data_IF_414493119054
#
_entry.id   IF_414493119054
#
_cell.length_a   1.000
_cell.length_b   1.000
_cell.length_c   1.000
_cell.angle_alpha   90.00
_cell.angle_beta   90.00
_cell.angle_gamma   90.00
#
_symmetry.space_group_name_H-M   'P 1'
#
loop_
_entity.id
_entity.type
_entity.pdbx_description
1 polymer ?
#
# COMPACT_ATOMS: atom_id res chain seq x y z
N UNK A 1 -13.69 20.72 16.79
CA UNK A 1 -14.31 19.25 16.44
C UNK A 1 -13.23 18.23 16.41
N UNK A 2 -13.12 17.55 17.42
CA UNK A 2 -12.84 16.25 17.47
C UNK A 2 -12.78 15.35 16.63
N UNK A 3 -12.03 14.81 15.90
CA UNK A 3 -12.26 13.69 14.77
C UNK A 3 -12.84 12.50 15.31
N UNK A 4 -13.62 11.94 16.06
CA UNK A 4 -13.74 10.78 16.73
C UNK A 4 -13.00 9.55 15.63
N UNK A 5 -11.99 9.23 15.93
CA UNK A 5 -11.26 8.35 15.63
C UNK A 5 -11.22 7.01 16.22
N UNK A 6 -11.03 5.80 15.79
CA UNK A 6 -11.24 5.02 16.10
C UNK A 6 -9.94 4.12 16.71
N UNK A 7 -9.38 4.24 18.07
CA UNK A 7 -8.15 3.98 18.56
C UNK A 7 -7.35 2.81 19.01
N UNK A 8 -8.10 1.91 17.84
CA UNK A 8 -7.80 0.20 17.88
C UNK A 8 -6.44 0.00 17.79
N UNK A 9 -5.77 0.82 17.00
CA UNK A 9 -4.53 0.54 16.37
C UNK A 9 -3.46 1.84 16.21
N UNK A 10 -3.41 2.70 17.53
CA UNK A 10 -2.65 4.00 17.53
C UNK A 10 -1.84 3.75 18.13
N UNK A 11 -0.68 3.28 18.09
CA UNK A 11 1.07 3.56 18.73
C UNK A 11 2.22 3.61 17.76
N UNK A 12 1.49 3.98 16.54
CA UNK A 12 3.18 4.59 15.57
C UNK A 12 3.54 5.83 15.84
N UNK A 13 4.06 6.13 16.75
CA UNK A 13 4.69 7.11 16.40
C UNK A 13 6.05 7.33 15.71
N UNK A 14 5.36 7.87 14.59
CA UNK A 14 6.05 8.09 13.36
C UNK A 14 7.61 8.64 13.42
N UNK A 15 7.65 9.48 14.75
CA UNK A 15 8.53 9.72 15.27
C UNK A 15 10.11 9.14 15.97
N UNK A 16 10.34 7.56 16.40
CA UNK A 16 11.02 6.33 16.86
C UNK A 16 11.10 5.41 15.82
N UNK A 17 11.54 5.94 14.05
CA UNK A 17 12.22 4.53 13.63
C UNK A 17 13.65 4.91 13.42
N UNK A 18 14.07 4.74 14.56
CA UNK A 18 15.64 4.71 14.98
C UNK A 18 15.77 3.77 16.69
N UNK A 19 15.69 3.39 16.14
CA UNK A 19 16.36 2.38 16.90
C UNK A 19 15.16 1.25 18.52
N UNK A 20 14.30 0.56 18.08
CA UNK A 20 14.22 -0.40 18.79
C UNK A 20 13.86 -1.69 17.69
N UNK A 21 14.73 -2.83 18.21
CA UNK A 21 13.99 -4.06 17.90
C UNK A 21 13.08 -4.92 18.53
N UNK A 22 11.67 -3.67 18.51
CA UNK A 22 10.16 -3.92 18.94
C UNK A 22 9.61 -4.92 18.15
N UNK A 23 9.48 -6.08 18.23
CA UNK A 23 8.62 -6.59 18.00
C UNK A 23 7.15 -6.29 17.41
N UNK A 24 7.00 -5.22 16.11
CA UNK A 24 5.85 -4.66 15.71
C UNK A 24 4.87 -5.87 15.22
N UNK A 25 3.66 -6.12 16.41
CA UNK A 25 2.82 -7.31 16.15
C UNK A 25 2.26 -6.68 15.06
N UNK A 26 2.92 -7.21 13.47
CA UNK A 26 2.55 -7.28 12.02
C UNK A 26 0.95 -8.15 12.20
N UNK A 27 0.17 -7.21 11.61
CA UNK A 27 -1.18 -7.67 11.27
C UNK A 27 -1.08 -8.56 10.39
N UNK A 28 -1.72 -9.99 10.26
CA UNK A 28 -1.61 -11.30 9.81
C UNK A 28 -2.95 -10.93 8.87
N UNK A 29 -3.26 -11.83 7.94
CA UNK A 29 -4.04 -12.12 6.64
C UNK A 29 -5.27 -12.45 7.64
N UNK A 30 -4.91 -13.31 8.45
CA UNK A 30 -5.85 -14.02 9.62
C UNK A 30 -6.35 -13.33 10.52
N UNK A 31 -5.59 -12.69 11.14
CA UNK A 31 -6.01 -10.96 12.12
C UNK A 31 -6.76 -10.06 10.95
N UNK A 32 -7.08 -10.22 9.97
CA UNK A 32 -7.93 -9.43 9.03
C UNK A 32 -9.09 -10.09 9.05
N UNK A 33 -8.99 -11.29 8.33
CA UNK A 33 -10.20 -12.28 8.01
C UNK A 33 -10.76 -12.14 9.27
N UNK A 34 -10.54 -12.42 10.92
CA UNK A 34 -11.43 -12.22 11.93
C UNK A 34 -12.20 -11.07 12.31
N UNK A 35 -11.58 -9.98 11.64
CA UNK A 35 -11.64 -7.74 11.62
C UNK A 35 -12.99 -8.21 10.86
N UNK A 36 -13.42 -9.04 9.73
CA UNK A 36 -14.72 -9.10 9.67
C UNK A 36 -15.96 -9.43 10.18
N UNK A 37 -15.72 -10.12 11.56
CA UNK A 37 -17.09 -10.66 12.67
C UNK A 37 -16.89 -10.14 13.80
N UNK A 38 -17.86 -9.30 14.36
CA UNK A 38 -17.66 -8.99 15.73
C UNK A 38 -17.34 -9.68 16.92
N UNK A 39 -18.16 -11.25 16.55
CA UNK A 39 -17.84 -11.83 17.74
C UNK A 39 -16.15 -12.73 17.78
N UNK A 40 -15.62 -12.60 16.28
CA UNK A 40 -14.35 -13.59 16.24
C UNK A 40 -13.43 -12.14 16.85
N UNK A 41 -13.34 -10.91 17.14
CA UNK A 41 -12.34 -9.99 17.34
C UNK A 41 -12.01 -10.45 18.85
N UNK A 42 -10.90 -10.21 19.51
CA UNK A 42 -10.74 -9.99 20.97
C UNK A 42 -11.43 -9.15 21.58
N UNK A 43 -11.48 -9.78 22.80
CA UNK A 43 -11.78 -8.72 23.84
C UNK A 43 -11.48 -7.58 24.15
N UNK A 44 -10.21 -6.82 24.02
CA UNK A 44 -9.48 -5.53 23.78
C UNK A 44 -10.64 -4.71 22.54
N UNK A 45 -10.12 -4.80 21.34
CA UNK A 45 -11.06 -4.64 20.17
C UNK A 45 -12.50 -4.48 20.39
N UNK A 46 -12.93 -5.53 20.85
CA UNK A 46 -14.57 -5.08 21.51
C UNK A 46 -15.22 -4.40 22.19
N UNK A 47 -14.53 -4.08 23.73
CA UNK A 47 -14.10 -2.87 24.38
C UNK A 47 -14.03 -1.75 23.60
N UNK A 48 -13.11 -1.63 22.76
CA UNK A 48 -12.74 -0.01 21.72
C UNK A 48 -13.68 0.02 21.29
N UNK A 49 -14.64 -1.01 20.09
CA UNK A 49 -15.49 -0.83 19.78
C UNK A 49 -17.06 -0.34 19.90
N UNK A 50 -17.32 -1.00 21.02
CA UNK A 50 -18.31 -0.63 22.34
C UNK A 50 -18.31 1.06 22.86
N UNK A 51 -17.09 1.73 23.28
CA UNK A 51 -16.79 2.82 23.77
C UNK A 51 -17.00 3.48 22.62
N UNK A 52 -16.22 3.23 21.22
CA UNK A 52 -16.77 4.24 20.18
C UNK A 52 -18.40 4.11 19.87
N UNK A 53 -19.17 3.27 19.77
CA UNK A 53 -20.44 3.16 19.72
C UNK A 53 -20.83 3.95 20.59
N UNK A 54 -20.84 3.79 21.61
CA UNK A 54 -21.26 4.76 22.54
C UNK A 54 -21.02 6.24 22.24
N UNK A 55 -20.24 6.94 21.81
CA UNK A 55 -19.89 8.12 21.53
C UNK A 55 -20.24 8.50 20.13
N UNK A 56 -21.00 7.52 19.36
CA UNK A 56 -21.08 8.20 18.32
C UNK A 56 -22.15 8.98 18.44
N UNK A 57 -22.89 10.57 18.47
CA UNK A 57 -24.42 11.36 18.43
C UNK A 57 -24.94 10.58 17.14
N UNK A 58 -26.33 10.01 17.32
CA UNK A 58 -27.07 10.14 15.55
C UNK A 58 -27.58 11.11 15.83
N UNK A 59 -27.82 12.23 16.39
CA UNK A 59 -28.57 13.33 16.20
C UNK A 59 -27.35 14.55 15.44
N UNK A 60 -26.22 13.96 15.33
CA UNK A 60 -25.34 15.01 15.23
C UNK A 60 -24.81 14.85 13.21
N UNK A 61 -25.70 15.05 12.35
CA UNK A 61 -25.81 14.92 11.49
C UNK A 61 -24.13 15.06 10.22
N UNK A 62 -23.45 15.72 10.73
CA UNK A 62 -22.22 16.20 10.17
C UNK A 62 -21.18 15.05 10.77
N UNK A 63 -21.19 14.41 11.91
CA UNK A 63 -20.71 13.06 12.72
C UNK A 63 -20.77 12.28 11.59
N UNK A 64 -22.12 11.80 11.80
CA UNK A 64 -22.56 10.82 10.60
C UNK A 64 -22.16 10.48 8.93
N UNK A 65 -22.36 11.74 8.72
CA UNK A 65 -22.01 11.93 7.25
C UNK A 65 -20.34 12.21 7.16
N UNK A 66 -19.46 12.44 8.11
CA UNK A 66 -17.66 12.67 8.17
C UNK A 66 -17.21 11.16 8.44
N UNK A 67 -18.38 10.04 9.06
CA UNK A 67 -17.97 8.18 9.76
C UNK A 67 -16.86 7.46 8.56
N UNK A 68 -16.33 7.36 9.53
CA UNK A 68 -14.88 6.61 8.42
C UNK A 68 -14.02 7.50 7.60
N UNK A 69 -14.23 8.69 7.79
CA UNK A 69 -13.97 9.53 6.60
C UNK A 69 -12.09 9.40 6.54
N UNK A 70 -11.39 9.82 8.09
CA UNK A 70 -10.42 9.76 8.49
C UNK A 70 -9.58 8.11 7.94
N UNK A 71 -10.33 7.11 7.73
CA UNK A 71 -9.50 5.68 7.73
C UNK A 71 -9.87 5.70 6.04
N UNK A 72 -10.78 6.16 5.46
CA UNK A 72 -10.34 6.67 3.94
C UNK A 72 -10.13 7.47 3.12
N UNK A 73 -9.41 8.18 3.85
CA UNK A 73 -8.34 9.41 3.55
C UNK A 73 -6.95 8.70 3.75
N UNK A 74 -7.08 7.96 4.83
CA UNK A 74 -5.85 7.46 4.82
C UNK A 74 -5.17 6.00 3.85
N UNK A 75 -5.90 5.70 3.42
CA UNK A 75 -6.12 4.22 2.08
C UNK A 75 -6.04 4.97 1.05
N UNK A 76 -6.85 6.20 0.77
CA UNK A 76 -6.40 7.09 -0.11
C UNK A 76 -5.45 7.30 -1.17
N UNK A 77 -4.43 7.81 0.33
CA UNK A 77 -2.93 8.65 0.32
C UNK A 77 -2.10 7.28 0.26
N UNK A 78 -2.19 6.24 0.84
CA UNK A 78 -1.54 4.82 0.80
C UNK A 78 -1.79 4.77 -0.93
N UNK A 79 -2.96 4.43 -1.24
CA UNK A 79 -3.02 4.13 -2.66
C UNK A 79 -2.29 4.66 -3.53
N UNK A 80 -2.60 6.51 -3.49
CA UNK A 80 -1.86 7.23 -4.29
C UNK A 80 -0.23 7.11 -4.63
N UNK A 81 0.34 6.73 -2.76
CA UNK A 81 1.97 6.45 -2.64
C UNK A 81 2.32 5.05 -3.35
N UNK A 82 1.30 4.36 -3.35
CA UNK A 82 2.08 3.23 -3.93
C UNK A 82 1.98 3.24 -6.05
N UNK A 83 1.04 3.69 -5.90
CA UNK A 83 1.13 4.04 -7.72
C UNK A 83 1.97 4.76 -8.07
N UNK A 84 2.56 5.87 -7.70
CA UNK A 84 3.57 6.69 -7.84
C UNK A 84 4.64 5.73 -7.49
N UNK A 85 4.68 5.10 -6.49
CA UNK A 85 6.11 4.01 -6.59
C UNK A 85 6.33 3.12 -8.02
N UNK A 86 4.66 2.57 -8.37
CA UNK A 86 4.93 1.77 -9.26
C UNK A 86 4.85 2.30 -10.56
N UNK A 87 4.39 3.59 -10.89
CA UNK A 87 5.06 4.20 -11.72
C UNK A 87 6.52 4.93 -12.21
N UNK A 88 7.12 4.86 -11.30
CA UNK A 88 8.53 5.64 -11.46
C UNK A 88 9.22 4.78 -12.05
N UNK A 89 9.01 2.99 -11.59
CA UNK A 89 10.14 2.27 -11.60
C UNK A 89 10.37 1.78 -13.18
N UNK A 90 11.39 2.00 -14.28
CA UNK A 90 11.20 1.64 -15.54
C UNK A 90 12.05 0.03 -15.26
N UNK A 91 11.40 -1.04 -16.26
CA UNK A 91 12.54 -2.32 -15.79
C UNK A 91 13.01 -2.47 -16.96
N UNK A 92 13.23 -1.34 -18.07
CA UNK A 92 13.90 -1.10 -19.56
C UNK A 92 15.49 -1.13 -19.33
N UNK A 93 15.71 -0.33 -18.11
CA UNK A 93 17.55 -0.18 -18.12
C UNK A 93 18.18 -1.79 -17.71
N UNK A 94 17.38 -2.89 -17.60
CA UNK A 94 18.06 -3.59 -17.18
C UNK A 94 18.78 -4.63 -18.72
N UNK A 95 17.24 -4.63 -19.62
CA UNK A 95 17.42 -4.34 -20.94
C UNK A 95 18.16 -4.21 -21.98
N UNK A 96 18.40 -2.79 -21.37
CA UNK A 96 19.02 -1.89 -22.27
C UNK A 96 21.13 -2.39 -21.74
N UNK A 97 20.51 -2.38 -20.75
CA UNK A 97 22.61 -2.93 -20.61
C UNK A 97 23.04 -4.57 -20.99
N UNK A 98 21.83 -5.33 -20.73
CA UNK A 98 21.86 -6.61 -21.61
C UNK A 98 22.10 -6.36 -23.00
N UNK A 99 20.95 -5.35 -23.97
CA UNK A 99 21.70 -4.97 -25.25
C UNK A 99 22.66 -5.02 -25.50
N UNK A 100 23.15 -3.77 -24.90
CA UNK A 100 24.72 -3.19 -25.09
C UNK A 100 25.63 -4.15 -24.86
N UNK A 101 25.45 -4.72 -23.70
CA UNK A 101 26.12 -6.35 -23.70
C UNK A 101 26.37 -7.13 -24.83
N UNK A 102 25.50 -7.44 -25.46
CA UNK A 102 25.19 -8.52 -26.55
C UNK A 102 25.91 -7.60 -27.42
N UNK A 103 25.63 -6.07 -28.24
CA UNK A 103 26.40 -5.67 -29.31
C UNK A 103 27.78 -5.59 -28.75
N UNK A 104 28.79 -5.38 -27.70
CA UNK A 104 30.09 -5.47 -27.48
C UNK A 104 30.72 -6.40 -28.04
N UNK A 105 30.08 -7.66 -27.29
CA UNK A 105 30.61 -8.98 -27.32
C UNK A 105 30.03 -9.29 -29.52
N UNK A 106 29.25 -9.08 -29.74
CA UNK A 106 29.05 -9.12 -31.27
C UNK A 106 30.17 -8.55 -32.07
N UNK A 107 30.86 -6.97 -31.55
CA UNK A 107 31.46 -6.37 -32.16
C UNK A 107 33.17 -7.02 -32.12
N UNK A 108 33.10 -7.46 -30.80
CA UNK A 108 34.56 -8.38 -30.42
C UNK A 108 34.93 -9.24 -31.66
N UNK A 109 33.47 -10.44 -31.59
CA UNK A 109 33.73 -11.32 -32.64
C UNK A 109 33.90 -11.08 -34.39
N UNK A 110 33.22 -9.91 -34.37
CA UNK A 110 33.02 -9.31 -36.11
C UNK A 110 35.04 -8.84 -36.34
N UNK A 111 35.45 -7.98 -35.45
CA UNK A 111 36.37 -7.71 -35.96
C UNK A 111 37.95 -8.41 -35.56
N UNK A 112 37.42 -9.87 -35.44
CA UNK A 112 38.84 -10.67 -35.36
C UNK A 112 39.29 -11.17 -36.67
N UNK A 113 40.60 -10.34 -37.47
CA UNK A 113 40.36 -10.66 -39.05
C UNK A 113 40.75 -12.31 -39.17
N UNK A 114 40.25 -12.73 -40.21
CA UNK A 114 40.52 -13.83 -40.44
C UNK A 114 41.13 -14.16 -41.96
N UNK A 115 42.30 -13.46 -41.90
CA UNK A 115 43.04 -13.11 -42.92
C UNK A 115 44.43 -14.28 -42.95
N UNK A 116 44.52 -14.90 -44.29
CA UNK A 116 44.95 -15.96 -44.61
C UNK A 116 46.85 -14.70 -45.27
N UNK A 117 47.50 -15.36 -44.51
CA UNK A 117 49.12 -14.48 -44.49
C UNK A 117 49.97 -15.24 -45.68
N UNK A 118 50.30 -14.32 -46.52
CA UNK A 118 51.27 -15.18 -47.76
C UNK A 118 52.24 -14.17 -47.23
N UNK A 119 53.85 -14.50 -47.29
CA UNK A 119 54.97 -14.25 -46.68
C UNK A 119 55.39 -13.51 -45.67
N UNK A 120 56.85 -14.09 -45.75
CA UNK A 120 57.53 -14.60 -44.11
C UNK A 120 58.02 -12.88 -43.71
N UNK A 121 57.79 -11.62 -44.65
CA UNK A 121 59.05 -10.71 -43.82
C UNK A 121 57.98 -9.57 -43.65
N UNK A 122 56.83 -9.53 -43.75
CA UNK A 122 55.66 -8.72 -43.28
C UNK A 122 54.69 -9.67 -42.48
N UNK A 123 55.21 -10.35 -42.17
CA UNK A 123 54.40 -10.92 -41.10
C UNK A 123 55.10 -10.52 -39.76
N UNK A 124 55.88 -10.48 -39.25
CA UNK A 124 56.40 -10.19 -37.98
C UNK A 124 56.17 -8.94 -37.24
N UNK A 125 55.86 -7.58 -38.37
CA UNK A 125 55.92 -6.19 -38.28
C UNK A 125 54.14 -5.83 -37.94
N UNK A 126 53.02 -6.97 -38.73
CA UNK A 126 52.04 -6.59 -39.09
C UNK A 126 51.55 -7.10 -37.76
N UNK A 127 52.23 -8.41 -37.18
CA UNK A 127 51.71 -9.57 -36.02
C UNK A 127 51.49 -8.92 -34.46
N UNK A 128 52.64 -7.86 -34.74
CA UNK A 128 52.77 -7.35 -33.35
C UNK A 128 51.70 -6.15 -33.15
N UNK A 129 51.66 -5.34 -34.11
CA UNK A 129 50.11 -4.14 -34.55
C UNK A 129 49.05 -4.77 -34.42
N UNK A 130 49.23 -6.27 -35.11
CA UNK A 130 47.71 -6.31 -34.80
C UNK A 130 47.00 -6.84 -33.52
N UNK A 131 48.33 -7.93 -32.40
CA UNK A 131 48.34 -8.43 -31.16
C UNK A 131 48.27 -7.00 -30.01
N UNK A 132 49.11 -5.97 -30.74
CA UNK A 132 48.40 -4.96 -29.70
C UNK A 132 47.25 -3.87 -29.62
N UNK A 133 46.57 -4.13 -30.92
CA UNK A 133 45.04 -3.47 -31.20
C UNK A 133 44.24 -4.55 -30.41
N UNK A 134 44.43 -6.17 -30.90
CA UNK A 134 43.40 -7.35 -30.04
C UNK A 134 43.90 -7.23 -28.54
N UNK A 135 44.91 -6.80 -27.72
CA UNK A 135 44.88 -6.31 -26.74
C UNK A 135 44.09 -5.15 -26.41
N UNK A 136 44.07 -4.53 -27.22
CA UNK A 136 43.67 -2.66 -26.72
C UNK A 136 42.12 -2.98 -26.93
N UNK A 137 41.45 -3.55 -27.69
CA UNK A 137 40.16 -4.07 -27.80
C UNK A 137 39.79 -5.01 -26.68
N UNK A 138 40.62 -6.12 -26.43
CA UNK A 138 40.15 -6.97 -24.81
C UNK A 138 40.24 -6.20 -23.73
N UNK A 139 41.04 -5.25 -23.54
CA UNK A 139 40.99 -4.21 -22.56
C UNK A 139 39.92 -3.56 -22.56
N UNK A 140 39.61 -2.76 -23.54
CA UNK A 140 38.04 -1.72 -24.18
C UNK A 140 37.21 -2.95 -23.28
N UNK A 141 37.13 -3.73 -24.16
CA UNK A 141 35.79 -4.91 -23.87
C UNK A 141 35.18 -5.19 -22.35
N UNK A 142 36.36 -5.31 -21.72
CA UNK A 142 36.88 -5.74 -20.13
C UNK A 142 36.16 -4.92 -19.19
N UNK A 143 36.84 -3.36 -19.43
CA UNK A 143 36.70 -2.25 -18.71
C UNK A 143 34.70 -2.21 -19.02
N UNK A 144 34.58 -2.28 -20.29
CA UNK A 144 32.87 -2.14 -20.61
C UNK A 144 32.11 -2.88 -19.76
N UNK A 145 32.46 -4.39 -19.72
CA UNK A 145 31.45 -5.48 -19.09
C UNK A 145 31.78 -5.20 -17.27
N UNK A 146 32.85 -4.82 -17.01
CA UNK A 146 33.27 -4.63 -15.92
C UNK A 146 32.16 -3.16 -14.96
N UNK A 147 32.18 -2.25 -15.98
CA UNK A 147 30.68 -1.29 -16.11
C UNK A 147 29.42 -1.61 -16.16
N UNK A 148 29.43 -2.90 -16.96
CA UNK A 148 27.88 -3.68 -16.89
C UNK A 148 27.65 -4.39 -15.73
N UNK A 149 28.76 -4.93 -15.21
CA UNK A 149 28.85 -5.35 -13.70
C UNK A 149 28.00 -5.06 -12.69
N UNK A 150 29.20 -3.99 -12.79
CA UNK A 150 28.45 -2.89 -11.78
C UNK A 150 27.21 -1.98 -11.47
N UNK A 151 26.68 -1.99 -12.67
CA UNK A 151 25.13 -1.37 -13.03
C UNK A 151 24.41 -2.21 -12.41
N UNK A 152 24.38 -3.76 -13.13
CA UNK A 152 23.80 -4.74 -12.91
C UNK A 152 23.61 -5.21 -11.20
N UNK A 153 24.62 -4.94 -10.93
CA UNK A 153 25.00 -5.00 -9.30
C UNK A 153 24.22 -4.09 -8.01
N UNK A 154 24.18 -2.94 -8.84
CA UNK A 154 23.25 -1.57 -8.21
C UNK A 154 21.65 -1.80 -8.58
N UNK A 155 21.43 -2.34 -9.73
CA UNK A 155 20.25 -2.96 -10.10
C UNK A 155 19.20 -3.57 -8.88
N UNK A 156 20.13 -4.51 -8.91
CA UNK A 156 20.17 -5.88 -7.79
C UNK A 156 19.80 -4.93 -6.38
N UNK A 157 20.33 -4.35 -5.81
CA UNK A 157 20.67 -3.62 -4.90
C UNK A 157 19.26 -3.02 -4.56
N UNK A 158 18.77 -1.88 -6.11
CA UNK A 158 17.88 -1.21 -6.23
C UNK A 158 16.28 -2.00 -6.04
N UNK A 159 16.44 -3.14 -6.66
CA UNK A 159 15.48 -4.24 -6.76
C UNK A 159 15.32 -5.12 -5.63
N UNK A 160 16.60 -4.88 -4.31
CA UNK A 160 16.33 -5.80 -2.93
C UNK A 160 15.53 -4.69 -2.28
N UNK A 161 15.63 -2.87 -1.94
CA UNK A 161 14.80 -2.17 -1.59
C UNK A 161 13.56 -1.68 -1.85
N UNK A 162 13.44 -2.65 -3.28
CA UNK A 162 11.89 -2.15 -3.68
C UNK A 162 11.32 -3.44 -3.24
N UNK A 163 11.93 -4.15 -3.17
CA UNK A 163 11.09 -5.50 -2.28
C UNK A 163 11.13 -5.52 -0.96
N UNK A 164 11.72 -4.61 0.12
CA UNK A 164 11.17 -4.43 1.13
C UNK A 164 10.39 -3.22 1.51
N UNK A 165 10.48 -1.83 0.30
CA UNK A 165 9.12 -1.33 0.45
C UNK A 165 7.63 -1.96 0.48
N UNK A 166 7.95 -2.81 -1.13
CA UNK A 166 6.33 -3.76 -1.35
C UNK A 166 5.83 -4.29 0.23
N UNK A 167 6.65 -5.26 0.55
CA UNK A 167 6.80 -6.17 1.90
C UNK A 167 5.76 -5.26 2.88
N UNK A 168 6.47 -3.57 3.04
CA UNK A 168 6.00 -2.86 3.89
C UNK A 168 4.54 -2.47 3.55
N UNK A 169 4.77 -1.75 2.06
CA UNK A 169 3.27 -1.38 1.57
C UNK A 169 1.99 -2.68 1.76
N UNK A 170 2.70 -4.04 1.41
CA UNK A 170 1.70 -5.18 1.82
C UNK A 170 1.38 -4.60 3.33
N UNK A 171 2.35 -4.73 4.51
CA UNK A 171 1.53 -5.06 5.73
C UNK A 171 0.56 -3.64 6.03
N UNK A 172 0.92 -2.50 5.78
CA UNK A 172 0.43 -1.27 5.90
C UNK A 172 -0.93 -1.46 4.94
N UNK A 173 -1.65 -2.24 3.98
CA UNK A 173 -2.71 -2.45 3.59
C UNK A 173 -3.28 -3.54 4.42
N UNK A 174 -2.75 -4.53 5.22
CA UNK A 174 -3.55 -5.68 5.81
C UNK A 174 -3.69 -4.31 7.27
N UNK A 175 -3.05 -3.42 7.81
CA UNK A 175 -3.50 -2.63 8.45
C UNK A 175 -4.75 -1.89 8.51
N UNK A 176 -4.71 -0.86 7.32
CA UNK A 176 -5.43 -0.11 6.91
C UNK A 176 -7.04 -0.86 6.78
N UNK A 177 -7.11 -1.83 5.88
CA UNK A 177 -8.19 -2.86 5.65
C UNK A 177 -8.71 -3.32 7.06
N UNK A 178 -8.13 -3.42 8.10
CA UNK A 178 -8.44 -4.10 9.40
C UNK A 178 -9.06 -2.82 10.01
N UNK A 179 -8.44 -1.88 10.12
CA UNK A 179 -9.08 -0.52 10.49
C UNK A 179 -10.22 -0.08 9.70
N UNK A 180 -10.26 0.18 8.51
CA UNK A 180 -11.73 0.02 7.86
C UNK A 180 -12.66 -0.80 8.28
N UNK A 181 -12.41 -2.31 8.18
CA UNK A 181 -13.17 -3.04 8.91
C UNK A 181 -14.20 -3.38 10.35
N UNK A 182 -13.49 -2.60 11.02
CA UNK A 182 -13.77 -2.16 12.73
C UNK A 182 -14.21 -1.10 12.61
N UNK A 183 -14.36 0.23 11.51
CA UNK A 183 -15.25 1.03 11.36
C UNK A 183 -16.87 0.52 10.81
N UNK A 184 -16.53 0.02 9.66
CA UNK A 184 -17.72 -0.66 9.48
C UNK A 184 -18.71 -1.38 10.80
N UNK A 185 -18.13 -2.04 11.35
CA UNK A 185 -18.35 -3.20 12.20
C UNK A 185 -19.16 -2.00 13.16
N UNK A 186 -18.33 -1.15 13.55
CA UNK A 186 -18.69 -0.43 14.88
C UNK A 186 -20.43 0.32 14.52
N UNK A 187 -20.46 1.04 12.57
CA UNK A 187 -21.29 1.45 12.41
C UNK A 187 -22.68 0.52 12.09
N UNK A 188 -22.20 -0.53 11.77
CA UNK A 188 -23.13 -1.89 11.57
C UNK A 188 -24.10 -1.98 13.08
N UNK A 189 -23.24 -1.89 14.17
CA UNK A 189 -23.43 -1.70 15.40
C UNK A 189 -24.45 -0.82 16.03
N UNK A 190 -23.83 0.21 15.89
CA UNK A 190 -24.85 2.11 16.02
C UNK A 190 -26.00 1.64 15.06
N UNK A 191 -26.04 1.27 14.02
CA UNK A 191 -27.18 1.47 13.43
C UNK A 191 -28.30 0.00 13.87
N UNK A 192 -27.92 -0.71 14.17
CA UNK A 192 -29.01 -2.48 14.84
C UNK A 192 -29.42 -1.25 16.23
N UNK A 193 -28.24 -0.92 17.07
CA UNK A 193 -28.94 0.12 18.32
C UNK A 193 -29.97 1.09 18.23
N UNK A 194 -29.40 1.94 16.96
CA UNK A 194 -30.90 2.75 16.35
C UNK A 194 -31.92 2.02 16.03
N UNK A 195 -32.09 1.22 15.45
CA UNK A 195 -33.37 0.56 14.50
C UNK A 195 -34.28 -0.19 16.25
N UNK A 196 -33.26 -1.14 16.68
CA UNK A 196 -33.79 -1.81 17.92
C UNK A 196 -34.05 -1.25 19.44
N UNK A 197 -33.31 -0.14 19.60
CA UNK A 197 -34.04 0.87 20.59
C UNK A 197 -34.26 2.36 20.83
N UNK A 198 -33.97 2.75 19.71
CA UNK A 198 -33.70 4.01 20.06
C UNK A 198 -35.13 4.48 18.84
N UNK A 199 -35.41 3.87 17.69
CA UNK A 199 -36.51 4.62 16.83
C UNK A 199 -37.71 3.90 17.67
N UNK A 200 -37.85 2.46 17.93
CA UNK A 200 -39.13 2.38 18.77
C UNK A 200 -39.55 3.14 20.02
N UNK A 201 -38.50 3.32 20.61
CA UNK A 201 -38.76 4.39 22.13
C UNK A 201 -39.53 5.75 21.54
N UNK A 202 -38.99 5.99 20.34
CA UNK A 202 -39.31 7.71 19.35
C UNK A 202 -40.89 7.04 18.88
N UNK A 203 -40.89 6.23 18.86
CA UNK A 203 -42.68 5.60 17.90
C UNK A 203 -43.51 5.62 19.15
N UNK A 204 -42.97 4.95 20.40
CA UNK A 204 -43.85 4.95 21.68
C UNK A 204 -44.38 6.10 21.95
N UNK A 205 -43.14 7.19 22.28
CA UNK A 205 -43.57 8.88 22.28
C UNK A 205 -44.10 9.21 21.75
N UNK A 206 -44.26 8.95 20.38
CA UNK A 206 -44.49 9.99 19.35
C UNK A 206 -46.61 9.56 19.80
N UNK A 207 -46.69 8.39 19.81
CA UNK A 207 -48.12 7.29 19.70
C UNK A 207 -48.55 7.71 21.00
N UNK A 208 -47.92 8.07 22.26
CA UNK A 208 -48.19 8.52 23.67
C UNK A 208 -48.81 9.91 23.54
N UNK A 209 -47.82 10.80 22.98
CA UNK A 209 -47.70 12.51 23.25
C UNK A 209 -49.05 12.75 22.50
N UNK A 210 -48.82 12.55 21.31
CA UNK A 210 -49.76 12.84 19.94
C UNK A 210 -48.91 14.54 19.89
N UNK A 211 -48.12 14.46 19.75
CA UNK A 211 -47.50 16.14 19.60
C UNK A 211 -46.97 15.93 17.99
N UNK A 212 -46.75 16.67 17.20
CA UNK A 212 -46.51 16.62 15.89
C UNK A 212 -44.54 17.14 15.82
N UNK A 213 -44.12 17.49 17.14
CA UNK A 213 -43.16 17.32 16.90
C UNK A 213 -41.67 15.78 17.38
N UNK A 214 -43.01 15.25 17.66
CA UNK A 214 -42.35 13.87 18.44
C UNK A 214 -42.54 13.05 17.38
N UNK A 215 -43.73 13.40 16.29
CA UNK A 215 -43.58 12.51 14.82
C UNK A 215 -42.20 13.03 14.24
N UNK A 216 -42.24 14.39 13.99
CA UNK A 216 -40.58 15.12 13.60
C UNK A 216 -39.73 14.27 14.13
N UNK A 217 -39.35 14.07 15.39
CA UNK A 217 -37.94 13.09 15.74
C UNK A 217 -37.77 11.72 14.90
N UNK A 218 -39.18 10.94 14.95
CA UNK A 218 -39.16 9.85 14.36
C UNK A 218 -38.63 9.92 12.84
N UNK A 219 -39.09 10.65 12.42
CA UNK A 219 -39.07 10.67 11.19
C UNK A 219 -37.29 10.67 11.34
N UNK A 220 -36.77 12.43 11.40
CA UNK A 220 -35.86 12.27 11.37
C UNK A 220 -34.98 11.42 12.07
N UNK A 221 -34.98 10.48 13.22
CA UNK A 221 -34.03 9.53 13.35
C UNK A 221 -33.90 8.39 12.26
N UNK A 222 -35.47 8.23 11.04
CA UNK A 222 -35.18 7.41 9.99
C UNK A 222 -34.16 7.47 8.95
N UNK A 223 -34.39 9.21 9.15
CA UNK A 223 -33.65 9.69 7.55
C UNK A 223 -32.26 9.75 8.18
N UNK A 224 -31.62 9.74 9.56
CA UNK A 224 -30.22 9.61 9.72
C UNK A 224 -29.54 8.15 9.61
N UNK A 225 -31.02 7.02 10.08
CA UNK A 225 -30.62 5.55 10.08
C UNK A 225 -30.17 5.33 8.94
N UNK A 226 -30.87 6.03 7.48
CA UNK A 226 -30.98 5.61 5.73
C UNK A 226 -29.57 6.40 5.15
N UNK A 227 -29.13 7.29 6.07
CA UNK A 227 -27.84 7.92 5.74
C UNK A 227 -26.92 7.35 6.13
N UNK A 228 -26.52 7.34 7.66
CA UNK A 228 -26.02 6.24 8.25
C UNK A 228 -25.34 4.30 7.55
N UNK A 229 -26.32 4.04 6.97
CA UNK A 229 -26.56 2.72 5.96
C UNK A 229 -25.94 3.08 4.71
N UNK A 230 -26.13 4.25 4.27
CA UNK A 230 -25.69 4.78 2.76
C UNK A 230 -24.22 4.97 3.36
N UNK A 231 -23.99 5.49 3.91
CA UNK A 231 -22.38 5.95 4.19
C UNK A 231 -21.95 4.77 4.52
N UNK A 232 -22.24 3.70 5.16
CA UNK A 232 -21.22 2.58 5.48
C UNK A 232 -21.49 2.03 4.32
N UNK A 233 -22.20 1.41 3.47
CA UNK A 233 -22.42 0.94 1.83
C UNK A 233 -21.16 1.62 1.40
N UNK A 234 -21.24 2.44 1.40
CA UNK A 234 -19.97 3.14 0.36
C UNK A 234 -18.47 3.43 0.73
N UNK A 235 -18.49 2.98 1.91
CA UNK A 235 -17.69 2.39 2.77
C UNK A 235 -17.02 0.69 2.17
N UNK A 236 -17.66 0.77 2.27
CA UNK A 236 -17.82 -1.60 2.17
C UNK A 236 -17.83 -1.52 0.29
N UNK A 237 -17.55 -0.81 -0.30
CA UNK A 237 -17.73 -1.06 -2.01
C UNK A 237 -16.11 -0.06 -2.28
N UNK A 238 -15.86 0.54 -1.46
CA UNK A 238 -14.52 1.93 -1.71
C UNK A 238 -13.15 0.65 -1.44
#
# INVERSE_FOLDING_TARGET
>A
MENLELKVVSNIDTSKVENSLIQEKKVTEEEVEKSLNYNELPEEEKEAIDEFVAKIDPKNTTEILQYGSSAQNNISKFSDSVLDNVKTRSTGEVGDLLSDLVVEIKQFDSDIPRKEYTGIAKVFHSAKKELEKLITRYNKVEVNIGKIEKQLENHKLQMLKDIAVYDSMYEKNLEYFKQLSLYIIAGERKIQELKETVLPELQRIAQESNDQTDVQAVNDMMATINRFEKKLYDHACS
#
